data_IF_235045852120
#
_entry.id   IF_235045852120
#
_cell.length_a   1.000
_cell.length_b   1.000
_cell.length_c   1.000
_cell.angle_alpha   90.00
_cell.angle_beta   90.00
_cell.angle_gamma   90.00
#
_symmetry.space_group_name_H-M   'P 1'
#
loop_
_entity.id
_entity.type
_entity.pdbx_description
1 polymer ?
#
# COMPACT_ATOMS: atom_id res chain seq x y z
N UNK A 1 14.29 0.97 -13.58
CA UNK A 1 13.10 0.34 -13.66
C UNK A 1 11.88 1.29 -13.68
N UNK A 2 11.15 0.78 -14.70
CA UNK A 2 10.01 1.77 -14.76
C UNK A 2 8.76 1.15 -15.11
N UNK A 3 7.43 1.26 -13.97
CA UNK A 3 6.29 0.68 -14.02
C UNK A 3 5.52 1.88 -14.35
N UNK A 4 4.35 1.66 -15.08
CA UNK A 4 3.28 2.28 -15.75
C UNK A 4 2.64 2.24 -15.11
N UNK A 5 1.99 3.67 -14.80
CA UNK A 5 0.89 4.03 -13.69
C UNK A 5 -0.83 4.13 -14.59
N UNK A 6 -0.93 4.38 -15.56
CA UNK A 6 -1.88 4.64 -16.63
C UNK A 6 -2.91 3.62 -16.31
N UNK A 7 -2.80 2.47 -16.29
CA UNK A 7 -3.88 1.10 -15.97
C UNK A 7 -5.16 2.10 -15.02
N UNK A 8 -4.46 2.12 -13.35
CA UNK A 8 -4.44 2.24 -12.39
C UNK A 8 -5.27 3.82 -12.44
N UNK A 9 -5.04 4.82 -13.28
CA UNK A 9 -5.01 5.71 -12.98
C UNK A 9 -6.77 6.34 -14.23
N UNK A 10 -6.64 5.45 -15.20
CA UNK A 10 -7.61 5.60 -15.59
C UNK A 10 -8.58 4.66 -15.40
N UNK A 11 -8.87 3.90 -14.63
CA UNK A 11 -9.52 2.88 -13.71
C UNK A 11 -10.05 3.74 -12.86
N UNK A 12 -9.14 4.32 -11.89
CA UNK A 12 -9.32 4.51 -10.52
C UNK A 12 -9.19 5.99 -9.97
N UNK A 13 -8.64 6.57 -10.93
CA UNK A 13 -7.97 8.06 -10.71
C UNK A 13 -6.77 8.10 -9.57
N UNK A 14 -6.01 6.94 -9.46
CA UNK A 14 -5.29 6.80 -8.07
C UNK A 14 -4.13 5.87 -9.11
N UNK A 15 -2.74 6.30 -8.79
CA UNK A 15 -1.43 5.78 -8.60
C UNK A 15 -1.60 4.71 -8.00
N UNK A 16 -1.57 3.12 -8.57
CA UNK A 16 -1.30 2.37 -8.21
C UNK A 16 -0.52 1.14 -8.52
N UNK A 17 -0.01 0.45 -7.69
CA UNK A 17 0.99 -0.89 -8.41
C UNK A 17 0.67 -2.09 -8.06
N UNK A 18 0.88 -3.24 -8.62
CA UNK A 18 0.94 -4.49 -8.40
C UNK A 18 1.90 -5.03 -8.02
N UNK A 19 2.05 -5.90 -6.88
CA UNK A 19 3.34 -6.50 -6.18
C UNK A 19 3.27 -8.16 -6.88
N UNK A 20 4.14 -8.50 -7.12
CA UNK A 20 4.28 -10.24 -7.36
C UNK A 20 5.18 -11.04 -5.90
N UNK A 21 5.60 -12.23 -6.24
CA UNK A 21 5.74 -12.74 -5.17
C UNK A 21 5.32 -13.07 -3.81
N UNK A 22 5.11 -13.46 -2.62
CA UNK A 22 4.41 -13.77 -1.40
C UNK A 22 4.19 -12.98 -0.56
N UNK A 23 2.65 -12.12 -0.44
CA UNK A 23 1.55 -12.69 -1.05
C UNK A 23 1.49 -11.95 -2.54
N UNK A 24 1.18 -12.88 -3.73
CA UNK A 24 1.07 -12.32 -4.84
C UNK A 24 -0.28 -11.01 -5.05
N UNK A 25 -0.19 -10.38 -6.19
CA UNK A 25 -0.95 -9.44 -6.93
C UNK A 25 -1.57 -8.35 -5.75
N UNK A 26 -0.88 -8.44 -4.74
CA UNK A 26 -1.37 -7.32 -3.70
C UNK A 26 -1.02 -5.54 -4.66
N UNK A 27 -2.48 -4.87 -4.34
CA UNK A 27 -2.80 -3.66 -5.28
C UNK A 27 -2.43 -2.91 -3.92
N UNK A 28 -1.51 -2.13 -4.24
CA UNK A 28 -0.60 -0.62 -3.15
C UNK A 28 -1.40 0.15 -3.81
N UNK A 29 -1.84 1.35 -2.95
CA UNK A 29 -2.53 2.80 -3.81
C UNK A 29 -0.73 3.67 -3.14
N UNK A 30 -0.38 4.13 -4.18
CA UNK A 30 0.94 4.60 -3.76
C UNK A 30 0.07 6.88 -3.34
N UNK A 31 1.04 6.71 -2.01
CA UNK A 31 -0.10 8.00 -1.59
C UNK A 31 1.14 8.70 -0.90
N UNK A 32 1.50 9.86 -1.60
CA UNK A 32 2.46 10.42 -0.58
C UNK A 32 1.83 12.10 0.55
N UNK A 33 0.36 11.55 0.48
CA UNK A 33 -0.30 12.59 1.56
C UNK A 33 -0.19 11.44 2.65
N UNK A 34 0.45 10.28 2.66
CA UNK A 34 0.49 9.19 4.10
C UNK A 34 1.50 9.17 4.64
N UNK A 35 1.91 9.03 6.08
CA UNK A 35 3.37 8.82 6.54
C UNK A 35 3.48 7.54 7.00
N UNK A 36 2.85 6.56 7.14
CA UNK A 36 2.70 5.48 7.38
C UNK A 36 2.22 4.34 6.50
N UNK A 37 3.10 3.43 5.98
CA UNK A 37 2.60 2.26 5.09
C UNK A 37 1.02 1.69 5.97
N UNK A 38 0.46 1.15 5.40
CA UNK A 38 -0.43 0.79 5.50
C UNK A 38 -1.33 -0.28 4.86
N UNK A 39 -1.85 -1.65 5.48
CA UNK A 39 -1.94 -2.96 5.10
C UNK A 39 -3.74 -2.81 5.42
N UNK A 40 -4.22 -3.25 4.60
CA UNK A 40 -5.94 -3.17 5.39
C UNK A 40 -6.21 -4.77 5.96
N UNK A 41 -7.25 -4.79 7.00
CA UNK A 41 -7.21 -5.77 8.33
C UNK A 41 -7.46 -7.07 7.06
N UNK A 42 -8.76 -7.33 6.44
CA UNK A 42 -8.82 -7.64 5.37
C UNK A 42 -7.58 -8.74 5.04
N UNK A 43 -7.20 -7.93 4.53
CA UNK A 43 -5.71 -8.66 3.39
C UNK A 43 -4.92 -9.31 4.53
N UNK A 44 -4.89 -8.56 6.08
CA UNK A 44 -3.87 -9.09 6.86
C UNK A 44 -4.35 -10.95 7.53
N UNK A 45 -5.73 -10.72 7.47
CA UNK A 45 -6.19 -11.36 8.19
C UNK A 45 -6.31 -13.08 6.77
N UNK A 46 -6.59 -12.32 6.02
CA UNK A 46 -6.69 -13.51 4.85
C UNK A 46 -4.88 -14.63 4.26
N UNK A 47 -3.84 -13.52 4.78
CA UNK A 47 -2.54 -13.79 4.36
C UNK A 47 -2.14 -13.70 6.09
N UNK A 48 -2.19 -14.23 7.02
CA UNK A 48 -1.82 -13.93 8.50
C UNK A 48 -0.59 -14.59 8.46
N UNK A 49 -0.14 -15.56 8.18
CA UNK A 49 0.67 -16.68 7.99
C UNK A 49 2.28 -16.09 7.36
N UNK A 50 2.15 -15.38 6.46
CA UNK A 50 2.93 -14.94 5.61
C UNK A 50 3.43 -12.89 5.94
N UNK A 51 2.86 -12.81 7.04
CA UNK A 51 3.36 -11.29 7.87
C UNK A 51 3.78 -11.59 9.21
N UNK A 52 5.04 -11.35 9.62
CA UNK A 52 5.45 -10.90 11.02
C UNK A 52 4.57 -9.63 11.51
N UNK A 53 3.97 -10.07 12.68
CA UNK A 53 3.40 -9.61 13.71
C UNK A 53 4.35 -8.76 14.63
N UNK A 54 4.28 -7.44 15.04
CA UNK A 54 5.75 -6.50 15.51
C UNK A 54 4.72 -6.28 17.08
N UNK A 55 5.52 -6.65 18.13
CA UNK A 55 4.95 -5.89 19.57
C UNK A 55 4.46 -4.07 19.71
N UNK A 56 4.61 -3.53 18.44
CA UNK A 56 4.82 -2.37 18.86
C UNK A 56 3.66 -1.56 18.23
N UNK A 57 2.79 -0.86 18.28
CA UNK A 57 1.81 -0.53 18.16
C UNK A 57 1.33 0.92 17.57
N UNK A 58 1.15 1.35 16.13
CA UNK A 58 0.88 2.67 15.69
C UNK A 58 -0.03 3.29 16.21
N UNK A 59 -0.41 4.32 16.61
CA UNK A 59 -1.42 5.55 16.56
C UNK A 59 -1.84 6.23 15.41
N UNK A 60 -2.95 6.03 15.00
CA UNK A 60 -3.52 6.61 13.88
C UNK A 60 -4.59 7.95 13.51
N UNK A 61 -4.79 8.79 13.78
CA UNK A 61 -5.75 9.70 13.80
C UNK A 61 -6.74 9.63 12.56
N UNK A 62 -7.71 8.90 12.44
CA UNK A 62 -8.67 8.61 11.92
C UNK A 62 -9.13 10.45 11.58
N UNK A 63 -10.49 10.29 10.41
CA UNK A 63 -11.05 11.80 9.81
C UNK A 63 -11.71 12.63 10.95
N UNK A 64 -11.96 11.80 11.91
CA UNK A 64 -12.94 12.54 12.97
C UNK A 64 -11.70 12.86 13.85
N UNK A 65 -10.62 13.01 14.13
CA UNK A 65 -9.78 13.49 15.12
C UNK A 65 -9.61 12.65 15.91
N UNK A 66 -10.15 11.04 15.73
CA UNK A 66 -10.04 10.01 16.79
C UNK A 66 -8.13 9.43 16.79
N UNK A 67 -7.54 9.09 17.63
CA UNK A 67 -6.54 8.23 17.35
C UNK A 67 -7.33 6.60 17.99
N UNK A 68 -6.69 6.31 16.92
CA UNK A 68 -7.13 4.81 17.15
C UNK A 68 -5.50 3.87 17.32
N UNK A 69 -5.23 3.04 18.40
CA UNK A 69 -4.39 2.06 18.47
C UNK A 69 -4.14 0.78 17.67
N UNK A 70 -3.57 1.09 16.46
CA UNK A 70 -3.67 -0.61 15.21
C UNK A 70 -1.93 -1.32 15.60
N UNK A 71 -2.49 -2.08 15.47
CA UNK A 71 -1.48 -3.50 15.23
C UNK A 71 -0.20 -3.17 13.92
N UNK A 72 1.12 -3.15 14.61
CA UNK A 72 2.32 -3.26 13.45
C UNK A 72 2.65 -4.75 12.84
N UNK A 73 2.87 -4.91 11.63
CA UNK A 73 3.82 -6.12 10.93
C UNK A 73 4.74 -5.40 9.90
N UNK A 74 5.69 -6.11 9.56
CA UNK A 74 6.84 -6.20 8.83
C UNK A 74 6.37 -7.58 7.86
N UNK A 75 6.46 -6.91 6.39
CA UNK A 75 5.73 -7.64 4.89
C UNK A 75 6.79 -7.21 3.96
N UNK A 76 7.14 -8.67 3.67
CA UNK A 76 7.81 -8.54 2.55
C UNK A 76 6.98 -8.54 1.45
N UNK A 77 7.65 -7.83 0.07
CA UNK A 77 6.91 -7.70 -1.18
C UNK A 77 7.81 -8.28 -2.25
N UNK A 78 7.95 -8.42 -3.46
CA UNK A 78 8.38 -7.97 -4.89
C UNK A 78 7.75 -7.47 -5.38
N UNK A 79 8.34 -6.45 -5.87
CA UNK A 79 8.09 -5.61 -6.86
C UNK A 79 9.01 -5.20 -8.00
N UNK A 80 8.64 -5.36 -9.74
CA UNK A 80 9.61 -5.51 -10.36
C UNK A 80 10.74 -6.08 -10.10
N UNK A 81 10.47 -7.64 -9.66
CA UNK A 81 11.77 -8.38 -9.23
C UNK A 81 12.60 -8.24 -8.21
N UNK A 82 12.35 -6.58 -7.45
CA UNK A 82 13.08 -6.52 -6.27
C UNK A 82 12.03 -6.60 -5.27
N UNK A 83 12.85 -7.47 -3.97
CA UNK A 83 12.11 -7.56 -2.66
C UNK A 83 12.37 -6.19 -2.06
N UNK A 84 11.68 -5.72 -1.20
CA UNK A 84 11.17 -4.75 -0.40
C UNK A 84 10.41 -5.17 0.84
N UNK A 85 11.16 -5.13 2.02
CA UNK A 85 10.63 -5.40 3.63
C UNK A 85 10.57 -3.80 4.11
N UNK A 86 9.09 -3.69 5.00
CA UNK A 86 8.69 -2.68 5.25
C UNK A 86 7.75 -2.31 6.60
N UNK A 87 7.52 -1.82 7.50
CA UNK A 87 6.27 -2.14 8.71
C UNK A 87 5.21 -1.37 7.99
N UNK A 88 3.96 -1.74 8.37
CA UNK A 88 3.07 -1.66 7.84
C UNK A 88 1.89 -1.57 9.28
N UNK A 89 1.16 -0.67 9.29
CA UNK A 89 -0.01 -0.44 10.23
C UNK A 89 -1.12 -1.19 9.83
N UNK A 90 -2.07 -2.48 10.35
CA UNK A 90 -2.99 -2.85 10.03
C UNK A 90 -4.31 -2.21 10.52
N UNK A 91 -4.75 -1.27 9.37
CA UNK A 91 -6.12 -0.71 9.46
C UNK A 91 -7.10 -1.29 8.56
N UNK A 92 -8.49 -0.77 9.67
CA UNK A 92 -9.76 -1.32 9.45
C UNK A 92 -10.11 -0.01 8.05
N UNK A 93 -10.64 -0.46 6.56
CA UNK A 93 -11.07 0.84 5.87
C UNK A 93 -12.25 -0.37 4.73
N UNK A 94 -12.58 -1.28 5.16
CA UNK A 94 -13.50 -2.32 4.88
C UNK A 94 -14.02 -1.31 4.15
N UNK A 95 -15.10 -0.51 4.52
CA UNK A 95 -15.99 0.24 4.04
C UNK A 95 -15.73 1.29 2.71
N UNK A 96 -14.49 1.86 3.02
CA UNK A 96 -13.75 2.57 1.60
C UNK A 96 -13.82 1.99 0.53
N UNK A 97 -12.88 0.50 1.15
CA UNK A 97 -12.29 -0.25 -0.02
C UNK A 97 -13.38 -1.34 -0.81
N UNK A 98 -14.79 -1.29 -0.01
CA UNK A 98 -15.78 -1.77 -0.83
C UNK A 98 -16.64 -0.71 -1.77
N UNK A 99 -16.47 0.11 -1.45
CA UNK A 99 -17.01 1.21 -2.60
C UNK A 99 -16.00 1.41 -3.39
N UNK A 100 -14.83 1.40 -3.15
CA UNK A 100 -13.78 1.87 -4.51
C UNK A 100 -13.87 0.77 -5.27
N UNK A 101 -14.24 -0.40 -4.55
CA UNK A 101 -14.24 -1.46 -5.88
C UNK A 101 -15.41 -1.78 -6.68
N UNK A 102 -16.61 -1.21 -5.81
CA UNK A 102 -18.21 -1.09 -6.28
C UNK A 102 -17.99 -0.30 -7.69
N UNK A 103 -17.02 0.92 -7.48
CA UNK A 103 -17.17 2.03 -8.55
C UNK A 103 -16.29 2.13 -9.84
N UNK A 104 -15.20 1.25 -9.16
CA UNK A 104 -13.96 0.83 -10.28
C UNK A 104 -13.64 -0.09 -10.36
N UNK A 105 -14.17 -1.49 -10.45
CA UNK A 105 -14.56 -2.65 -10.08
C UNK A 105 -12.52 -3.13 -9.72
N UNK A 106 -11.98 -2.29 -8.97
CA UNK A 106 -10.56 -2.30 -8.15
C UNK A 106 -10.41 -2.48 -7.13
N UNK A 107 -9.82 -3.73 -6.20
CA UNK A 107 -9.47 -3.64 -4.99
C UNK A 107 -8.25 -3.30 -4.63
N UNK A 108 -8.17 -1.99 -3.54
CA UNK A 108 -7.30 -2.43 -2.91
C UNK A 108 -6.81 -2.41 -1.65
N UNK A 109 -5.45 -3.37 -1.59
CA UNK A 109 -5.04 -3.63 -0.46
C UNK A 109 -4.25 -3.32 0.54
N UNK A 110 -3.63 -1.64 0.30
CA UNK A 110 -3.17 -1.64 1.32
C UNK A 110 -2.16 -0.01 0.22
N UNK A 111 -1.28 0.88 1.36
CA UNK A 111 -1.08 2.05 1.30
C UNK A 111 0.36 2.34 0.93
N UNK A 112 1.19 2.33 0.26
CA UNK A 112 2.74 2.87 0.31
C UNK A 112 2.74 4.50 0.61
N UNK A 113 3.29 5.13 1.87
CA UNK A 113 3.48 6.28 2.20
C UNK A 113 4.73 7.10 1.88
N UNK A 114 4.89 8.06 1.89
CA UNK A 114 5.66 9.15 1.58
C UNK A 114 6.94 8.32 2.30
N UNK A 115 7.27 7.79 3.72
CA UNK A 115 8.31 7.50 4.22
C UNK A 115 9.07 6.46 3.37
N UNK A 116 8.11 5.29 2.94
CA UNK A 116 8.43 4.11 2.31
C UNK A 116 9.49 4.82 0.37
N UNK A 117 8.41 5.66 0.20
CA UNK A 117 8.82 6.41 -1.11
C UNK A 117 10.62 7.09 -1.33
N UNK A 118 10.53 7.88 0.02
CA UNK A 118 11.74 8.53 0.38
C UNK A 118 12.90 7.05 0.60
N UNK A 119 12.53 6.27 1.49
CA UNK A 119 13.63 5.53 1.79
C UNK A 119 14.02 4.95 0.83
N UNK A 120 13.64 4.19 -0.34
CA UNK A 120 13.65 3.55 -1.43
C UNK A 120 13.78 4.69 -2.59
N UNK A 121 13.59 5.61 -2.61
CA UNK A 121 14.73 6.88 -3.63
C UNK A 121 13.27 6.25 -4.71
N UNK A 122 11.89 5.85 -4.93
CA UNK A 122 11.13 5.90 -5.65
C UNK A 122 10.57 7.35 -6.50
N UNK A 123 10.49 7.64 -7.39
CA UNK A 123 9.97 8.72 -8.11
C UNK A 123 9.08 8.22 -9.30
N UNK A 124 7.98 9.23 -8.50
CA UNK A 124 6.65 9.78 -9.36
C UNK A 124 6.72 10.57 -10.84
N UNK A 125 6.74 10.15 -11.53
CA UNK A 125 6.74 10.56 -12.79
C UNK A 125 5.09 11.03 -13.18
N UNK A 126 4.49 12.02 -13.47
CA UNK A 126 3.45 12.57 -13.34
C UNK A 126 3.55 12.82 -14.65
N UNK A 127 4.64 13.40 -15.55
CA UNK A 127 4.75 13.33 -17.05
C UNK A 127 4.52 12.29 -17.70
N UNK A 128 5.85 11.19 -17.73
CA UNK A 128 5.60 10.05 -18.47
C UNK A 128 4.36 8.73 -17.50
N UNK A 129 3.35 9.29 -16.56
CA UNK A 129 3.04 8.54 -15.87
C UNK A 129 3.34 7.24 -15.15
N UNK A 130 4.85 7.35 -14.78
CA UNK A 130 5.11 6.15 -13.95
C UNK A 130 5.64 6.37 -12.89
N UNK A 131 6.32 5.10 -12.34
CA UNK A 131 7.08 4.83 -11.06
C UNK A 131 7.99 4.33 -11.79
N UNK A 132 9.28 5.26 -11.31
CA UNK A 132 10.60 4.26 -11.19
C UNK A 132 11.41 4.37 -10.04
N UNK A 133 12.00 2.80 -10.01
CA UNK A 133 12.63 2.19 -8.95
C UNK A 133 14.30 2.65 -9.47
N UNK A 134 14.67 2.54 -8.04
CA UNK A 134 16.48 2.51 -7.93
C UNK A 134 16.75 1.30 -8.00
N UNK A 135 17.53 0.89 -8.60
CA UNK A 135 18.35 -0.66 -8.87
C UNK A 135 19.33 -0.70 -7.75
#
# INVERSE_FOLDING_TARGET
MEFPLTLGLQKTGLPLIVTSGKPKNLCFLVDTGATHNVLFTYVFEHFKNEFKVLEEHQSTMGIEGNYKECPTIEATFTFEGIDYTSTFTVLDATNTVAQIQEETGVQIHGILSTDFLVKNKWILDFDKLTIKTTE
#
